data_IF_112806427688
#
_entry.id   IF_112806427688
#
_cell.length_a   1.000
_cell.length_b   1.000
_cell.length_c   1.000
_cell.angle_alpha   90.00
_cell.angle_beta   90.00
_cell.angle_gamma   90.00
#
_symmetry.space_group_name_H-M   'P 1'
#
loop_
_entity.id
_entity.type
_entity.pdbx_description
1 polymer ?
#
# COMPACT_ATOMS: atom_id res chain seq x y z
N UNK A 1 7.06 22.80 3.98
CA UNK A 1 6.39 22.14 5.01
C UNK A 1 4.62 22.42 4.90
N UNK A 2 4.60 20.67 4.79
CA UNK A 2 2.87 20.41 5.24
C UNK A 2 3.59 18.84 5.65
N UNK A 3 3.96 18.42 6.60
CA UNK A 3 3.85 17.07 7.04
C UNK A 3 3.39 16.88 8.25
N UNK A 4 2.71 17.91 9.06
CA UNK A 4 2.42 18.23 10.21
C UNK A 4 1.18 17.46 10.66
N UNK A 5 0.47 17.57 9.69
CA UNK A 5 -1.06 17.74 9.53
C UNK A 5 -1.48 16.12 9.34
N UNK A 6 -0.75 15.17 8.77
CA UNK A 6 -1.10 13.60 9.05
C UNK A 6 -0.60 12.96 10.39
N UNK A 7 0.81 13.41 10.88
CA UNK A 7 1.07 12.46 12.17
C UNK A 7 0.14 12.95 13.47
N UNK A 8 -1.09 14.21 13.36
CA UNK A 8 -1.96 14.50 14.53
C UNK A 8 -2.68 13.60 14.35
N UNK A 9 -3.39 12.91 13.02
CA UNK A 9 -4.57 12.05 12.86
C UNK A 9 -4.21 11.31 13.31
N UNK A 10 -2.83 10.54 12.84
CA UNK A 10 -2.17 8.82 13.12
C UNK A 10 -1.95 8.81 15.17
N UNK A 11 -1.62 9.68 15.58
CA UNK A 11 -1.91 10.10 17.25
C UNK A 11 -3.10 9.86 17.36
N UNK A 12 -4.42 10.27 17.22
CA UNK A 12 -5.40 10.57 17.76
C UNK A 12 -6.02 9.11 17.53
N UNK A 13 -5.62 8.06 16.75
CA UNK A 13 -6.06 6.82 16.32
C UNK A 13 -5.82 5.87 17.15
N UNK A 14 -4.57 6.74 18.25
CA UNK A 14 -3.92 5.57 19.06
C UNK A 14 -4.23 5.92 20.53
N UNK A 15 -5.40 6.48 20.95
CA UNK A 15 -5.99 7.12 22.05
C UNK A 15 -6.86 6.18 22.49
N UNK A 16 -7.56 4.94 21.91
CA UNK A 16 -8.88 3.52 22.17
C UNK A 16 -7.66 2.23 22.58
N UNK A 17 -7.23 2.60 23.96
CA UNK A 17 -7.05 1.47 24.75
C UNK A 17 -8.51 0.69 25.39
N UNK A 18 -9.03 0.11 25.19
CA UNK A 18 -9.67 -1.06 25.33
C UNK A 18 -9.19 -2.12 24.94
N UNK A 19 -8.58 -3.04 26.07
CA UNK A 19 -7.94 -4.51 26.32
C UNK A 19 -8.21 -5.27 24.71
N UNK A 20 -7.76 -4.49 23.41
CA UNK A 20 -8.01 -4.75 22.06
C UNK A 20 -6.34 -6.26 21.80
N UNK A 21 -7.34 -7.41 22.67
CA UNK A 21 -6.13 -8.16 21.56
C UNK A 21 -6.24 -8.89 20.32
N UNK A 22 -5.36 -8.92 20.06
CA UNK A 22 -5.54 -9.85 18.62
C UNK A 22 -5.39 -11.35 19.03
N UNK A 23 -5.95 -12.33 18.11
CA UNK A 23 -5.72 -13.47 18.44
C UNK A 23 -4.28 -14.38 18.46
N UNK A 24 -4.04 -15.03 19.07
CA UNK A 24 -1.95 -15.25 18.71
C UNK A 24 -2.24 -16.98 18.05
N UNK A 25 -3.28 -17.64 18.08
CA UNK A 25 -3.80 -18.79 18.00
C UNK A 25 -4.01 -19.24 17.01
N UNK A 26 -4.18 -18.19 15.95
CA UNK A 26 -4.75 -18.52 14.45
C UNK A 26 -4.37 -19.15 13.42
N UNK A 27 -5.04 -20.16 12.36
CA UNK A 27 -4.14 -20.86 11.60
C UNK A 27 -3.47 -19.85 10.00
N UNK A 28 -2.25 -20.31 9.94
CA UNK A 28 -1.55 -19.66 8.69
C UNK A 28 -2.18 -19.86 7.44
N UNK A 29 -3.15 -21.24 7.18
CA UNK A 29 -3.13 -21.75 6.03
C UNK A 29 -4.75 -21.91 5.60
N UNK A 30 -5.50 -20.67 6.86
CA UNK A 30 -6.86 -20.85 6.66
C UNK A 30 -7.23 -20.29 5.30
N UNK A 31 -8.50 -20.60 5.13
CA UNK A 31 -9.60 -20.31 3.90
C UNK A 31 -9.80 -18.90 4.17
N UNK A 32 -9.65 -18.35 5.14
CA UNK A 32 -10.04 -16.74 5.45
C UNK A 32 -8.85 -15.80 5.15
N UNK A 33 -7.32 -16.60 5.25
CA UNK A 33 -6.16 -16.21 4.42
C UNK A 33 -6.31 -15.89 3.19
N UNK A 34 -7.12 -17.04 2.74
CA UNK A 34 -7.18 -16.60 0.72
C UNK A 34 -8.20 -15.54 0.70
N UNK A 35 -9.20 -15.54 1.68
CA UNK A 35 -9.76 -14.15 1.08
C UNK A 35 -9.48 -13.06 1.67
N UNK A 36 -8.64 -12.99 2.65
CA UNK A 36 -7.24 -11.65 3.01
C UNK A 36 -6.47 -11.24 1.87
N UNK A 37 -6.07 -12.37 1.29
CA UNK A 37 -5.13 -12.24 0.27
C UNK A 37 -5.38 -12.11 -0.75
N UNK A 38 -6.81 -12.61 -1.50
CA UNK A 38 -7.80 -12.24 -2.55
C UNK A 38 -8.02 -10.73 -2.89
N UNK A 39 -8.68 -10.39 -1.85
CA UNK A 39 -9.45 -9.59 -2.02
C UNK A 39 -8.37 -7.91 -1.92
N UNK A 40 -6.91 -8.67 -1.18
CA UNK A 40 -6.09 -7.32 -1.09
C UNK A 40 -5.61 -7.08 -2.59
N UNK A 41 -5.42 -8.41 -3.11
CA UNK A 41 -4.71 -8.69 -4.13
C UNK A 41 -5.32 -7.82 -5.61
N UNK A 42 -6.59 -7.74 -5.50
CA UNK A 42 -7.89 -7.34 -6.32
C UNK A 42 -7.76 -5.76 -5.78
N UNK A 43 -7.99 -5.15 -5.03
CA UNK A 43 -8.17 -4.06 -4.45
C UNK A 43 -6.98 -2.55 -5.01
N UNK A 44 -5.50 -3.87 -4.44
CA UNK A 44 -4.18 -3.61 -4.99
C UNK A 44 -3.96 -3.42 -6.51
N UNK A 45 -4.74 -4.21 -6.88
CA UNK A 45 -4.41 -4.07 -8.57
C UNK A 45 -5.71 -3.10 -9.16
N UNK A 46 -6.47 -3.51 -8.85
CA UNK A 46 -7.77 -2.31 -8.97
C UNK A 46 -7.48 -0.80 -8.92
N UNK A 47 -6.97 -0.34 -7.53
CA UNK A 47 -6.25 1.01 -7.21
C UNK A 47 -5.07 1.39 -8.22
N UNK A 48 -4.37 -0.07 -8.53
CA UNK A 48 -3.07 0.69 -9.68
C UNK A 48 -4.11 0.84 -11.39
N UNK A 49 -4.83 -0.05 -11.84
CA UNK A 49 -5.64 0.21 -12.92
C UNK A 49 -6.09 1.85 -12.49
N UNK A 50 -7.04 2.06 -11.69
CA UNK A 50 -7.48 3.28 -11.25
C UNK A 50 -6.82 4.65 -11.49
N UNK A 51 -5.54 4.07 -11.02
CA UNK A 51 -4.02 5.15 -11.15
C UNK A 51 -3.92 5.47 -12.34
N UNK A 52 -3.80 4.41 -13.06
CA UNK A 52 -3.22 4.12 -14.66
C UNK A 52 -4.58 5.56 -15.68
N UNK A 53 -5.15 5.50 -15.07
CA UNK A 53 -6.23 6.73 -15.73
C UNK A 53 -5.79 7.99 -15.55
N UNK A 54 -5.03 8.11 -14.39
CA UNK A 54 -4.82 9.79 -13.82
C UNK A 54 -3.43 9.97 -14.23
N UNK A 55 -2.42 9.08 -14.07
CA UNK A 55 -0.95 9.37 -14.36
C UNK A 55 -0.18 8.54 -15.40
N UNK A 56 0.89 8.98 -16.27
CA UNK A 56 1.82 8.29 -17.18
C UNK A 56 2.50 7.25 -16.05
N UNK A 57 2.75 8.26 -15.02
CA UNK A 57 4.07 7.39 -14.60
C UNK A 57 4.01 6.27 -13.62
N UNK A 58 4.78 5.35 -13.32
CA UNK A 58 4.07 3.77 -12.48
C UNK A 58 4.00 3.88 -10.81
N UNK A 59 4.78 4.88 -10.45
CA UNK A 59 5.02 4.82 -9.37
C UNK A 59 3.92 5.74 -8.23
N UNK A 60 2.99 6.66 -9.04
CA UNK A 60 1.69 7.34 -8.23
C UNK A 60 0.89 5.93 -8.47
N UNK A 61 0.49 4.97 -9.37
CA UNK A 61 -0.39 4.19 -9.90
C UNK A 61 -0.32 3.24 -8.72
N UNK A 62 1.17 2.90 -8.44
CA UNK A 62 1.35 1.52 -7.83
C UNK A 62 0.83 2.54 -6.58
N UNK A 63 1.42 3.39 -5.78
CA UNK A 63 0.86 4.35 -4.31
C UNK A 63 -0.56 4.33 -3.79
N UNK A 64 -1.34 4.34 -5.24
CA UNK A 64 -2.41 4.59 -5.16
C UNK A 64 -3.03 3.20 -4.64
N UNK A 65 -2.83 1.94 -5.45
CA UNK A 65 -3.07 0.66 -5.42
C UNK A 65 -2.74 0.10 -4.36
N UNK A 66 -1.11 0.43 -3.62
CA UNK A 66 -0.77 0.14 -2.08
C UNK A 66 -1.71 0.97 -1.57
N UNK A 67 -2.17 2.12 -1.72
CA UNK A 67 -2.93 2.87 -0.09
C UNK A 67 -4.60 2.77 -0.24
N UNK A 68 -5.34 2.16 -1.14
CA UNK A 68 -6.32 1.52 -1.35
C UNK A 68 -6.52 0.32 -0.48
N UNK A 69 -5.70 -0.37 -1.20
CA UNK A 69 -6.02 -1.86 -0.21
C UNK A 69 -5.23 -2.41 0.88
N UNK A 70 -3.82 -1.38 1.75
CA UNK A 70 -3.39 -1.43 3.06
C UNK A 70 -4.46 -0.68 4.04
N UNK A 71 -5.21 1.00 3.47
CA UNK A 71 -6.48 1.06 4.30
C UNK A 71 -7.52 0.36 4.23
N UNK A 72 -7.93 -0.28 3.45
CA UNK A 72 -9.33 -1.38 4.03
C UNK A 72 -8.69 -2.52 4.43
N UNK A 73 -7.48 -2.95 4.68
CA UNK A 73 -6.99 -4.31 5.15
C UNK A 73 -6.76 -3.54 6.89
N UNK A 74 -6.22 -2.47 6.78
CA UNK A 74 -6.04 -1.73 8.39
C UNK A 74 -7.67 -1.06 9.31
N UNK A 75 -8.93 -0.66 8.31
CA UNK A 75 -9.67 -0.79 9.04
C UNK A 75 -10.46 -1.51 8.89
N UNK A 76 -10.36 -3.04 8.68
CA UNK A 76 -10.74 -4.30 8.99
C UNK A 76 -10.73 -4.91 10.36
N UNK A 77 -9.23 -5.10 10.48
CA UNK A 77 -8.32 -5.33 11.24
C UNK A 77 -8.72 -4.57 12.66
N UNK A 78 -8.85 -3.08 12.47
CA UNK A 78 -9.32 -1.52 13.76
C UNK A 78 -10.55 -2.26 13.81
N UNK A 79 -11.58 -2.58 13.10
CA UNK A 79 -12.88 -2.64 13.13
C UNK A 79 -12.89 -4.49 13.64
N UNK A 80 -12.60 -5.32 13.57
CA UNK A 80 -12.16 -6.77 14.63
C UNK A 80 -11.92 -6.18 15.81
N UNK A 81 -10.95 -5.31 16.11
CA UNK A 81 -10.15 -5.29 17.53
C UNK A 81 -11.06 -4.49 18.27
N UNK A 82 -12.15 -3.69 17.93
CA UNK A 82 -13.38 -3.45 17.98
C UNK A 82 -14.57 -4.15 18.60
N UNK A 83 -14.56 -5.25 18.65
CA UNK A 83 -15.27 -6.29 19.04
C UNK A 83 -16.14 -6.86 17.75
N UNK A 84 -16.35 -6.76 16.80
CA UNK A 84 -17.31 -7.60 15.96
C UNK A 84 -16.08 -9.01 15.01
N UNK A 85 -15.24 -8.95 15.51
CA UNK A 85 -14.39 -10.43 15.14
C UNK A 85 -13.15 -10.23 15.94
N UNK A 86 -12.03 -11.02 15.12
CA UNK A 86 -11.09 -11.28 15.54
C UNK A 86 -9.94 -11.38 14.53
N UNK A 87 -9.40 -9.89 15.36
CA UNK A 87 -7.93 -9.11 14.75
C UNK A 87 -7.00 -10.35 14.91
N UNK A 88 -6.40 -10.23 13.59
CA UNK A 88 -5.22 -11.75 13.31
C UNK A 88 -3.85 -10.23 12.53
N UNK A 89 -2.57 -10.58 13.21
CA UNK A 89 -1.79 -10.67 12.67
C UNK A 89 -1.12 -11.22 11.47
N UNK A 90 -1.80 -12.40 11.54
CA UNK A 90 -1.50 -13.31 10.04
C UNK A 90 -2.62 -12.94 9.30
N UNK A 91 -3.70 -12.48 9.48
CA UNK A 91 -4.46 -11.29 8.07
C UNK A 91 -3.98 -10.52 7.46
N UNK A 92 -3.17 -9.29 8.61
CA UNK A 92 -2.69 -8.46 7.93
C UNK A 92 -1.28 -8.59 7.24
N UNK A 93 -0.71 -9.96 7.72
CA UNK A 93 0.61 -10.55 6.71
C UNK A 93 0.34 -11.12 5.64
N UNK A 94 -1.47 -11.69 5.29
CA UNK A 94 -1.73 -12.03 3.92
C UNK A 94 -2.08 -10.57 3.24
N UNK A 95 -2.95 -9.67 3.82
CA UNK A 95 -2.90 -8.56 3.40
C UNK A 95 -2.13 -8.17 2.28
N UNK A 96 -0.70 -7.90 3.35
CA UNK A 96 0.16 -7.58 2.45
C UNK A 96 1.11 -8.77 1.39
N UNK A 97 0.68 -9.91 1.39
CA UNK A 97 1.54 -10.82 0.47
C UNK A 97 0.07 -10.31 -0.93
N UNK A 98 -0.85 -10.27 -0.35
CA UNK A 98 -2.06 -10.18 -1.42
C UNK A 98 -1.58 -8.79 -2.23
N UNK A 99 -1.43 -7.54 -1.70
CA UNK A 99 -1.11 -6.34 -2.04
C UNK A 99 -0.01 -6.24 -3.17
N UNK A 100 1.25 -7.27 -2.43
CA UNK A 100 2.41 -6.88 -3.11
C UNK A 100 2.01 -7.75 -4.39
N UNK A 101 1.47 -9.09 -4.17
CA UNK A 101 1.09 -9.67 -6.08
C UNK A 101 0.19 -9.16 -6.60
N UNK A 102 -0.89 -8.38 -6.17
CA UNK A 102 -1.72 -7.58 -7.13
C UNK A 102 -1.08 -6.65 -7.58
N UNK A 103 0.00 -5.61 -6.77
CA UNK A 103 0.77 -4.46 -7.44
C UNK A 103 1.58 -5.20 -8.72
N UNK A 104 2.29 -6.03 -8.17
CA UNK A 104 3.25 -6.92 -9.02
C UNK A 104 2.23 -7.28 -10.73
N UNK A 105 1.73 -8.21 -10.16
CA UNK A 105 0.59 -8.64 -11.42
C UNK A 105 0.32 -7.52 -12.37
N UNK A 106 -0.25 -6.41 -11.68
CA UNK A 106 -0.84 -5.11 -12.31
C UNK A 106 0.10 -4.46 -12.98
N UNK A 107 1.26 -4.22 -12.37
CA UNK A 107 2.66 -3.26 -12.99
C UNK A 107 3.03 -4.20 -14.25
N UNK A 108 3.43 -5.90 -13.88
CA UNK A 108 3.97 -6.36 -14.68
C UNK A 108 2.76 -6.49 -16.56
N UNK A 109 1.59 -6.37 -15.88
CA UNK A 109 0.52 -6.74 -17.33
C UNK A 109 1.02 -5.14 -17.93
N UNK A 110 0.97 -3.82 -17.20
CA UNK A 110 0.88 -3.04 -17.67
C UNK A 110 2.57 -2.29 -18.79
N UNK A 111 3.66 -3.06 -17.68
CA UNK A 111 5.20 -3.17 -18.46
C UNK A 111 4.92 -3.47 -19.58
N UNK A 112 4.57 -4.67 -20.12
CA UNK A 112 4.36 -5.71 -21.40
C UNK A 112 3.56 -4.49 -22.10
N UNK A 113 2.48 -4.20 -21.57
CA UNK A 113 1.95 -3.42 -22.50
C UNK A 113 2.53 -1.62 -23.15
N UNK A 114 2.76 -1.28 -21.89
CA UNK A 114 3.11 0.53 -22.27
C UNK A 114 5.37 0.58 -22.27
N UNK A 115 5.79 -1.11 -21.76
CA UNK A 115 7.52 -0.79 -22.19
C UNK A 115 7.80 -0.26 -20.48
N UNK A 116 8.67 -0.71 -20.34
CA UNK A 116 9.64 0.20 -19.47
C UNK A 116 9.76 1.29 -18.86
N UNK A 117 9.58 1.98 -17.42
CA UNK A 117 9.91 3.24 -17.43
C UNK A 117 11.17 3.43 -18.18
N UNK A 118 11.98 4.73 -18.04
CA UNK A 118 13.40 5.07 -18.59
C UNK A 118 14.27 5.11 -17.64
N UNK A 119 15.22 4.78 -17.79
CA UNK A 119 16.33 4.72 -17.29
C UNK A 119 16.82 6.15 -15.69
N UNK A 120 16.91 5.95 -14.85
CA UNK A 120 17.24 7.32 -14.26
C UNK A 120 18.57 7.89 -15.40
N UNK A 121 18.60 9.54 -15.57
CA UNK A 121 19.16 10.38 -16.54
C UNK A 121 20.68 10.46 -15.63
N UNK A 122 21.62 9.43 -16.07
CA UNK A 122 23.00 9.37 -15.44
C UNK A 122 23.77 10.97 -15.90
N UNK A 123 23.18 11.94 -16.73
CA UNK A 123 23.43 13.41 -16.77
C UNK A 123 24.55 13.93 -15.83
N UNK A 124 25.25 13.56 -15.09
CA UNK A 124 26.44 14.16 -14.07
C UNK A 124 26.88 15.68 -14.87
N UNK A 125 26.70 15.55 -16.19
CA UNK A 125 27.25 16.77 -17.15
C UNK A 125 26.25 17.68 -17.08
N UNK A 126 25.17 17.68 -16.71
CA UNK A 126 23.89 18.73 -16.73
C UNK A 126 23.93 19.43 -15.46
N UNK A 127 24.97 19.26 -14.60
CA UNK A 127 25.20 20.24 -13.20
C UNK A 127 26.37 20.31 -13.71
N UNK A 128 26.14 21.79 -14.57
CA UNK A 128 27.03 22.58 -14.95
C UNK A 128 27.65 23.45 -13.89
N UNK A 129 29.25 23.68 -13.52
CA UNK A 129 29.98 24.22 -12.58
C UNK A 129 28.90 25.41 -11.81
N UNK A 130 29.26 25.94 -10.68
CA UNK A 130 27.99 26.84 -9.73
C UNK A 130 28.86 27.76 -10.66
N UNK A 131 27.15 28.83 -11.35
CA UNK A 131 27.75 30.32 -11.56
C UNK A 131 28.02 31.02 -10.59
N UNK A 132 28.97 31.13 -10.12
CA UNK A 132 29.11 32.39 -9.47
C UNK A 132 29.02 33.74 -10.05
N UNK A 133 27.77 33.81 -9.63
CA UNK A 133 27.51 35.70 -10.15
C UNK A 133 28.08 36.69 -8.75
N UNK A 134 29.02 37.43 -9.70
CA UNK A 134 29.75 38.18 -9.12
C UNK A 134 29.38 39.68 -9.51
#
# INVERSE_FOLDING_TARGET
MRVAGGMALFAAAMLVTSAAQAQTDDDWLGADKALHFSVSAGLAGGGYALGAVFWHDYAPRLLLGAGISLTAGVIKELVDLAGPGDASWRDMAWNLMGIATGLLVAWLIDVAIRGLPPAPSTDVAAIGPPRVAF
#
